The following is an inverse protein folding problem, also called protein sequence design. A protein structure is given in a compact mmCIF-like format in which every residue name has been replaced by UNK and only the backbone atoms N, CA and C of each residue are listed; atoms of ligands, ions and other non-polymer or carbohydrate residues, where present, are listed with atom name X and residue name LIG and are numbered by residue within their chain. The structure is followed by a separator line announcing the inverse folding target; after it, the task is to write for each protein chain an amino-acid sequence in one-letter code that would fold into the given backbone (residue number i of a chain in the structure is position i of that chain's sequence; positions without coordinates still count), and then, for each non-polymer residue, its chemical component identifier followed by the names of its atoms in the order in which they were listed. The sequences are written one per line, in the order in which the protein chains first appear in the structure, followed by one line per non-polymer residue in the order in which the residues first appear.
data_IF_636979111873
#
_entry.id   IF_636979111873
#
_cell.length_a   1.000
_cell.length_b   1.000
_cell.length_c   1.000
_cell.angle_alpha   90.00
_cell.angle_beta   90.00
_cell.angle_gamma   90.00
#
_symmetry.space_group_name_H-M   'P 1'
#
loop_
_entity.id
_entity.type
_entity.pdbx_description
1 polymer ?
#
# COMPACT_ATOMS: atom_id res chain seq x y z
N UNK A 1 23.11 -8.41 24.40
CA UNK A 1 23.76 -7.17 23.30
C UNK A 1 23.32 -6.24 23.44
N UNK A 2 22.81 -4.66 23.98
CA UNK A 2 22.24 -3.89 24.15
C UNK A 2 22.89 -2.64 22.81
N UNK A 3 22.10 -3.16 21.43
CA UNK A 3 22.22 -1.72 20.52
C UNK A 3 21.90 -0.44 21.10
N UNK A 4 23.11 0.39 21.01
CA UNK A 4 23.04 1.77 21.08
C UNK A 4 22.09 2.39 19.63
N UNK A 5 21.41 3.40 19.84
CA UNK A 5 20.78 3.37 18.23
C UNK A 5 21.02 5.58 18.76
N UNK A 6 21.97 6.24 17.83
CA UNK A 6 21.89 7.73 18.11
C UNK A 6 20.21 8.22 17.05
N UNK A 7 19.72 7.71 16.62
CA UNK A 7 18.10 8.20 16.11
C UNK A 7 19.06 8.80 15.02
N UNK A 8 19.87 8.74 14.10
CA UNK A 8 20.20 9.55 12.81
C UNK A 8 20.39 8.54 11.56
N UNK A 9 19.80 8.60 10.65
CA UNK A 9 19.63 7.83 9.33
C UNK A 9 21.13 8.57 8.54
N UNK A 10 22.81 7.49 9.21
CA UNK A 10 23.48 7.68 8.52
C UNK A 10 23.68 6.90 7.06
N UNK A 11 23.18 5.45 6.68
CA UNK A 11 22.94 5.21 5.71
C UNK A 11 21.05 5.35 5.54
N UNK A 12 20.48 6.54 5.02
CA UNK A 12 19.33 5.79 4.67
C UNK A 12 19.42 4.70 3.18
N UNK A 13 18.38 3.60 3.81
CA UNK A 13 18.21 2.15 2.59
C UNK A 13 17.88 3.04 1.48
N UNK A 14 19.09 3.19 0.91
CA UNK A 14 18.48 3.26 -0.69
C UNK A 14 18.23 2.02 -0.81
N UNK A 15 16.82 1.62 -1.27
CA UNK A 15 15.74 0.86 -1.41
C UNK A 15 16.52 -0.70 -1.94
N UNK A 16 16.43 -1.28 -1.68
CA UNK A 16 16.66 -2.57 -2.24
C UNK A 16 17.21 -2.97 -3.42
N UNK A 17 17.52 -1.46 -4.22
CA UNK A 17 18.88 -1.35 -5.40
C UNK A 17 20.35 -1.74 -4.49
N UNK A 18 20.60 -1.78 -3.39
CA UNK A 18 21.36 -1.69 -2.73
C UNK A 18 21.88 -2.90 -2.72
N UNK A 19 20.99 -3.75 -1.78
CA UNK A 19 21.52 -5.35 -1.63
C UNK A 19 21.14 -6.13 -2.64
N UNK A 20 20.20 -5.55 -3.86
CA UNK A 20 19.99 -6.87 -5.33
C UNK A 20 20.82 -6.54 -6.19
N UNK A 21 21.52 -5.25 -6.02
CA UNK A 21 22.38 -4.90 -7.59
C UNK A 21 21.92 -5.56 -8.77
N UNK A 22 22.60 -5.98 -9.42
CA UNK A 22 22.22 -6.88 -10.74
C UNK A 22 21.34 -7.84 -10.98
N UNK A 23 21.47 -8.81 -9.45
CA UNK A 23 21.36 -10.05 -9.26
C UNK A 23 19.50 -10.05 -9.07
N UNK A 24 18.57 -8.80 -9.19
CA UNK A 24 17.49 -9.02 -8.46
C UNK A 24 16.76 -10.34 -8.96
N UNK A 25 16.59 -10.98 -10.38
CA UNK A 25 15.41 -11.88 -10.51
C UNK A 25 16.08 -13.15 -10.20
N UNK A 26 17.06 -13.79 -9.68
CA UNK A 26 18.03 -14.39 -9.14
C UNK A 26 17.89 -14.41 -7.77
N UNK A 27 18.12 -13.34 -6.76
CA UNK A 27 17.71 -13.12 -5.62
C UNK A 27 16.11 -13.94 -5.55
N UNK A 28 14.91 -13.00 -6.25
CA UNK A 28 13.66 -13.54 -6.50
C UNK A 28 13.48 -14.77 -6.55
N UNK A 29 14.20 -15.78 -7.02
CA UNK A 29 14.16 -17.02 -7.93
C UNK A 29 14.60 -18.03 -6.60
N UNK A 30 15.70 -17.53 -5.90
CA UNK A 30 16.31 -18.14 -4.94
C UNK A 30 15.41 -18.10 -3.50
N UNK A 31 14.57 -16.84 -3.43
CA UNK A 31 13.87 -16.97 -2.43
C UNK A 31 12.28 -17.24 -2.28
N UNK A 32 12.08 -17.58 -3.81
CA UNK A 32 10.97 -17.66 -3.82
C UNK A 32 10.38 -18.81 -4.81
N UNK A 33 10.43 -19.90 -4.15
CA UNK A 33 10.22 -21.53 -5.31
C UNK A 33 8.86 -21.62 -5.37
N UNK A 34 8.05 -20.35 -5.31
CA UNK A 34 6.19 -21.12 -5.84
C UNK A 34 6.68 -20.60 -7.49
N UNK A 35 5.87 -21.48 -8.35
CA UNK A 35 5.17 -21.10 -9.49
C UNK A 35 4.95 -19.95 -9.76
N UNK A 36 3.57 -19.48 -8.84
CA UNK A 36 2.94 -18.60 -9.42
C UNK A 36 3.24 -16.76 -8.54
N UNK A 37 3.88 -16.02 -9.11
CA UNK A 37 4.07 -14.63 -8.09
C UNK A 37 3.75 -13.85 -8.85
N UNK A 38 2.52 -12.94 -7.77
CA UNK A 38 1.91 -11.77 -8.51
C UNK A 38 2.44 -10.45 -7.72
N UNK A 39 2.91 -9.66 -8.37
CA UNK A 39 3.95 -8.28 -8.78
C UNK A 39 2.97 -7.19 -7.80
N UNK A 40 2.83 -7.41 -6.74
CA UNK A 40 1.82 -5.61 -5.83
C UNK A 40 2.59 -4.73 -6.43
N UNK A 41 2.17 -3.12 -7.27
CA UNK A 41 2.43 -2.04 -7.31
C UNK A 41 1.12 -1.37 -6.63
N UNK A 42 1.74 -0.21 -5.79
CA UNK A 42 0.97 0.94 -5.35
C UNK A 42 0.63 1.96 -6.32
N UNK A 43 -0.96 2.83 -6.53
CA UNK A 43 -0.70 3.84 -6.71
C UNK A 43 -1.92 4.60 -6.40
N UNK A 44 -2.13 6.01 -6.25
CA UNK A 44 -2.69 6.73 -5.69
C UNK A 44 -3.63 7.29 -6.83
N UNK A 45 -4.23 7.17 -7.19
CA UNK A 45 -5.33 8.06 -9.28
C UNK A 45 -5.69 9.65 -7.93
N UNK A 46 -4.97 10.40 -7.75
CA UNK A 46 -5.23 11.66 -7.66
C UNK A 46 -4.82 13.10 -8.55
N UNK A 47 -4.24 12.07 -10.15
CA UNK A 47 -4.47 12.74 -11.16
C UNK A 47 -3.56 11.76 -12.00
N UNK A 48 -3.47 12.35 -13.31
CA UNK A 48 -3.18 11.51 -14.52
C UNK A 48 -1.66 10.78 -13.98
N UNK A 49 -1.24 9.63 -14.53
CA UNK A 49 0.28 9.20 -13.88
C UNK A 49 1.06 9.61 -14.42
N UNK A 50 2.18 10.45 -13.37
CA UNK A 50 3.39 11.08 -13.53
C UNK A 50 4.74 10.03 -13.82
N UNK A 51 6.15 11.06 -14.24
CA UNK A 51 6.96 10.05 -14.75
C UNK A 51 7.16 9.15 -13.90
N UNK A 52 7.59 9.38 -11.84
CA UNK A 52 7.24 8.37 -11.09
C UNK A 52 6.61 7.29 -11.23
N UNK A 53 5.60 7.25 -11.35
CA UNK A 53 4.21 6.18 -11.38
C UNK A 53 4.71 5.37 -12.99
N UNK A 54 5.09 5.79 -14.10
CA UNK A 54 5.66 5.42 -15.24
C UNK A 54 6.52 4.88 -14.99
N UNK A 55 7.51 4.65 -14.40
CA UNK A 55 9.32 4.43 -14.22
C UNK A 55 8.88 3.07 -13.12
N UNK A 56 8.16 3.54 -12.57
CA UNK A 56 7.16 1.86 -11.09
C UNK A 56 6.28 0.88 -11.87
N UNK A 57 5.92 1.16 -13.11
CA UNK A 57 5.25 0.25 -13.74
C UNK A 57 5.95 -0.33 -14.88
N UNK A 58 6.51 0.66 -15.42
CA UNK A 58 7.83 -0.12 -16.61
C UNK A 58 8.90 -1.04 -15.78
N UNK A 59 9.36 -0.43 -14.74
CA UNK A 59 9.86 -1.63 -14.24
C UNK A 59 9.57 -2.80 -13.35
N UNK A 60 8.13 -2.31 -12.77
CA UNK A 60 7.65 -3.91 -12.51
C UNK A 60 6.97 -4.93 -13.84
N UNK A 61 6.79 -4.38 -14.50
CA UNK A 61 6.68 -4.80 -15.83
C UNK A 61 7.75 -5.69 -16.43
N UNK A 62 9.19 -4.71 -17.01
CA UNK A 62 10.33 -5.71 -17.05
C UNK A 62 10.32 -6.60 -16.29
N UNK A 63 10.90 -6.47 -15.06
CA UNK A 63 10.76 -7.64 -14.16
C UNK A 63 9.71 -8.80 -14.27
N UNK A 64 8.85 -8.71 -14.57
CA UNK A 64 8.04 -9.87 -14.50
C UNK A 64 7.98 -10.35 -15.87
N UNK A 65 8.66 -9.81 -17.16
CA UNK A 65 8.72 -10.40 -18.34
C UNK A 65 10.27 -11.50 -18.04
N UNK A 66 10.89 -10.63 -17.32
CA UNK A 66 12.28 -11.21 -17.07
C UNK A 66 11.63 -12.94 -15.69
N UNK A 67 11.14 -12.66 -14.99
CA UNK A 67 10.55 -13.65 -14.03
C UNK A 67 9.96 -14.72 -15.14
N UNK A 68 8.69 -14.53 -15.89
CA UNK A 68 8.20 -15.18 -16.74
C UNK A 68 9.21 -15.55 -17.69
N UNK A 69 10.42 -15.30 -18.49
CA UNK A 69 11.43 -15.83 -19.09
C UNK A 69 12.14 -17.20 -18.57
N UNK A 70 12.17 -16.85 -17.18
CA UNK A 70 12.84 -17.97 -16.10
C UNK A 70 11.73 -19.13 -15.74
N UNK A 71 10.54 -19.12 -16.22
CA UNK A 71 9.23 -20.33 -16.26
C UNK A 71 8.79 -19.98 -15.24
N UNK A 72 8.41 -18.69 -14.69
CA UNK A 72 7.28 -18.29 -13.74
C UNK A 72 6.03 -18.21 -14.46
N UNK A 73 4.94 -17.83 -13.79
CA UNK A 73 3.58 -17.91 -13.73
C UNK A 73 3.35 -16.43 -13.30
N UNK A 74 3.51 -15.37 -13.79
CA UNK A 74 3.07 -14.04 -13.46
C UNK A 74 2.09 -12.93 -13.74
N UNK A 75 1.67 -12.21 -12.43
CA UNK A 75 1.07 -11.29 -12.96
C UNK A 75 1.22 -10.05 -12.45
N UNK A 76 0.79 -8.64 -12.71
CA UNK A 76 0.55 -7.60 -11.99
C UNK A 76 -0.39 -7.06 -11.40
N UNK A 77 -0.35 -6.52 -10.43
CA UNK A 77 -1.34 -6.42 -9.27
C UNK A 77 -1.46 -5.22 -9.08
N UNK A 78 -2.03 -3.97 -9.60
CA UNK A 78 -2.32 -2.65 -9.21
C UNK A 78 -3.39 -2.53 -8.02
N UNK A 79 -2.78 -2.05 -6.93
CA UNK A 79 -3.36 -1.80 -5.64
C UNK A 79 -3.76 -0.16 -5.99
N UNK A 80 -4.88 0.08 -6.30
CA UNK A 80 -5.32 1.38 -6.16
C UNK A 80 -5.56 2.04 -4.82
N UNK A 81 -5.17 2.96 -4.16
CA UNK A 81 -5.21 3.01 -2.94
C UNK A 81 -6.11 5.09 -3.30
N UNK A 82 -7.58 5.02 -2.41
CA UNK A 82 -8.31 5.57 -2.23
C UNK A 82 -8.37 6.62 -1.36
N UNK A 83 -7.37 6.92 -0.56
CA UNK A 83 -7.05 7.30 0.71
C UNK A 83 -6.79 8.97 0.87
N UNK A 84 -6.48 9.62 -0.68
CA UNK A 84 -6.20 10.81 -0.87
C UNK A 84 -6.81 11.63 0.03
N UNK A 85 -6.33 12.84 0.45
CA UNK A 85 -6.81 14.02 1.26
C UNK A 85 -7.79 15.15 0.17
N UNK A 86 -9.02 14.88 0.29
CA UNK A 86 -10.00 15.66 -0.45
C UNK A 86 -9.79 17.43 0.51
N UNK A 87 -10.35 16.94 1.71
CA UNK A 87 -10.85 18.04 2.36
C UNK A 87 -9.76 18.40 3.86
N UNK A 88 -9.56 19.43 4.33
CA UNK A 88 -9.10 19.61 5.79
C UNK A 88 -9.78 20.22 6.82
N UNK A 89 -10.43 19.74 8.29
CA UNK A 89 -11.17 20.32 8.86
C UNK A 89 -10.62 20.75 10.37
N UNK A 90 -10.05 21.85 10.84
CA UNK A 90 -9.80 21.92 11.94
C UNK A 90 -11.16 22.23 13.27
N UNK A 91 -10.83 21.49 14.08
CA UNK A 91 -11.90 20.94 14.62
C UNK A 91 -11.52 21.18 16.03
N UNK A 92 -11.66 22.14 17.18
CA UNK A 92 -10.80 22.04 18.26
C UNK A 92 -9.37 21.57 18.50
N UNK A 93 -8.77 22.12 17.52
CA UNK A 93 -6.78 21.65 17.70
C UNK A 93 -6.96 20.29 17.11
N UNK A 94 -7.81 20.00 16.43
CA UNK A 94 -7.51 18.27 15.82
C UNK A 94 -8.01 18.46 14.66
N UNK A 95 -7.17 17.95 13.63
CA UNK A 95 -6.82 18.07 11.73
C UNK A 95 -7.56 16.89 11.72
N UNK A 96 -8.93 17.38 10.93
CA UNK A 96 -9.75 15.93 10.48
C UNK A 96 -9.50 15.78 8.78
N UNK A 97 -10.01 14.98 8.49
CA UNK A 97 -9.31 14.78 6.46
C UNK A 97 -10.76 14.19 6.13
N UNK A 98 -11.39 14.47 4.72
CA UNK A 98 -12.51 13.43 4.19
C UNK A 98 -11.44 13.18 2.96
N UNK A 99 -11.60 11.71 2.82
CA UNK A 99 -10.92 11.17 1.58
C UNK A 99 -11.36 11.51 0.10
N UNK A 100 -11.01 10.95 -0.74
CA UNK A 100 -11.09 11.04 -2.14
C UNK A 100 -11.76 10.52 -2.34
N UNK A 101 -11.81 8.85 -2.05
CA UNK A 101 -12.90 8.24 -2.03
C UNK A 101 -13.92 8.82 -1.95
N UNK A 102 -14.30 9.18 -0.86
CA UNK A 102 -15.97 10.08 -0.82
C UNK A 102 -16.40 10.76 -1.67
N UNK A 103 -15.53 11.48 -2.35
CA UNK A 103 -15.50 12.24 -3.58
C UNK A 103 -15.98 12.16 -4.94
N UNK A 104 -15.09 10.79 -5.05
CA UNK A 104 -15.64 9.75 -6.25
C UNK A 104 -14.32 10.56 -7.25
N UNK A 105 -13.49 11.42 -6.85
CA UNK A 105 -13.18 12.18 -8.20
C UNK A 105 -11.97 11.08 -8.89
N UNK A 106 -11.57 9.99 -8.17
CA UNK A 106 -10.60 8.97 -8.62
C UNK A 106 -11.07 7.98 -9.88
N UNK A 107 -12.53 7.92 -10.00
CA UNK A 107 -13.11 7.78 -11.09
C UNK A 107 -12.36 8.58 -12.83
N UNK A 108 -12.22 9.69 -12.28
CA UNK A 108 -11.42 10.63 -13.40
C UNK A 108 -10.40 10.09 -13.91
N UNK A 109 -9.70 9.37 -12.89
CA UNK A 109 -8.12 9.49 -13.72
C UNK A 109 -7.67 7.54 -13.47
N UNK A 110 -8.48 6.83 -13.26
CA UNK A 110 -8.46 5.33 -13.53
C UNK A 110 -8.16 4.64 -14.82
N UNK A 111 -8.86 5.50 -15.86
CA UNK A 111 -8.62 5.32 -17.36
C UNK A 111 -6.83 5.72 -17.79
N UNK A 112 -6.59 6.39 -17.10
CA UNK A 112 -5.44 6.50 -17.92
C UNK A 112 -4.32 5.56 -17.59
N UNK A 113 -4.70 5.34 -16.06
CA UNK A 113 -4.08 4.33 -15.13
C UNK A 113 -3.83 3.16 -15.99
N UNK A 114 -5.17 2.78 -16.66
CA UNK A 114 -6.01 1.38 -16.95
C UNK A 114 -5.19 1.31 -18.74
N UNK A 115 -5.06 2.55 -19.34
CA UNK A 115 -4.27 3.04 -20.74
C UNK A 115 -2.86 2.59 -20.23
N UNK A 116 -2.22 3.09 -19.66
CA UNK A 116 -0.64 2.55 -19.51
C UNK A 116 -0.43 1.71 -19.17
N UNK A 117 -1.50 0.76 -18.21
CA UNK A 117 -0.89 -0.76 -18.09
C UNK A 117 -1.44 -1.65 -19.49
N UNK A 118 -2.25 -1.20 -19.75
CA UNK A 118 -2.25 -2.14 -21.73
C UNK A 118 -1.53 -1.76 -22.18
N UNK A 119 -0.23 -0.38 -22.72
CA UNK A 119 0.48 -0.22 -23.58
C UNK A 119 1.35 -1.29 -22.34
N UNK A 120 2.03 -1.42 -21.33
CA UNK A 120 2.84 -1.70 -20.96
C UNK A 120 2.83 -3.48 -21.02
N UNK A 121 1.23 -4.29 -20.95
CA UNK A 121 0.67 -5.71 -21.24
C UNK A 121 1.21 -5.59 -22.74
N UNK A 122 1.23 -4.51 -23.79
CA UNK A 122 0.97 -5.13 -25.02
C UNK A 122 2.38 -4.69 -25.35
N UNK A 123 3.91 -4.38 -24.84
CA UNK A 123 5.02 -4.41 -24.89
C UNK A 123 5.72 -5.78 -23.82
N UNK A 124 5.34 -6.44 -22.86
CA UNK A 124 5.97 -7.24 -22.11
C UNK A 124 4.94 -8.59 -22.67
N UNK A 125 3.93 -8.54 -22.85
CA UNK A 125 3.19 -9.52 -23.04
C UNK A 125 2.63 -10.12 -21.37
N UNK A 126 2.70 -9.45 -20.32
CA UNK A 126 2.13 -9.72 -18.81
C UNK A 126 0.83 -9.14 -19.01
N UNK A 127 -0.11 -10.09 -18.15
CA UNK A 127 -1.30 -9.54 -17.39
C UNK A 127 -1.49 -8.86 -16.34
N UNK A 128 -2.60 -8.25 -15.98
CA UNK A 128 -2.80 -7.17 -14.77
C UNK A 128 -3.70 -7.40 -14.31
N UNK A 129 -3.94 -7.34 -12.86
CA UNK A 129 -5.28 -7.03 -12.52
C UNK A 129 -5.12 -5.62 -11.62
N UNK A 130 -6.38 -5.17 -11.46
CA UNK A 130 -6.39 -3.66 -10.83
C UNK A 130 -7.44 -4.40 -9.38
N UNK A 131 -7.01 -3.94 -8.28
CA UNK A 131 -7.80 -3.80 -7.12
C UNK A 131 -8.21 -2.94 -6.38
N UNK A 132 -9.12 -2.12 -5.89
CA UNK A 132 -9.10 -1.17 -5.28
C UNK A 132 -9.27 -1.39 -3.71
N UNK A 133 -8.55 -0.19 -2.65
CA UNK A 133 -8.58 -0.33 -1.38
C UNK A 133 -10.05 -0.79 -0.79
N UNK A 134 -10.79 0.06 -1.32
CA UNK A 134 -12.62 -1.18 -0.91
C UNK A 134 -12.54 -2.42 -0.87
N UNK A 135 -12.16 -3.26 -2.17
CA UNK A 135 -12.00 -4.93 -2.25
C UNK A 135 -11.35 -5.31 -1.24
N UNK A 136 -9.57 -4.51 -0.95
CA UNK A 136 -9.21 -4.60 -0.13
C UNK A 136 -9.33 -4.85 1.17
N UNK A 137 -9.53 -3.93 1.69
CA UNK A 137 -10.75 -3.87 3.02
C UNK A 137 -11.89 -4.81 3.42
N UNK A 138 -12.53 -5.43 2.40
CA UNK A 138 -13.73 -6.01 2.71
C UNK A 138 -13.18 -7.21 2.51
N UNK A 139 -12.04 -7.68 2.20
CA UNK A 139 -11.31 -9.00 2.98
C UNK A 139 -11.30 -9.71 4.02
N UNK A 140 -12.06 -11.19 4.18
CA UNK A 140 -12.48 -11.11 5.32
C UNK A 140 -11.06 -11.32 6.49
N UNK A 141 -10.17 -11.79 5.94
CA UNK A 141 -8.77 -11.72 6.79
C UNK A 141 -8.42 -10.19 7.59
N UNK A 142 -8.57 -8.99 6.93
CA UNK A 142 -8.21 -7.70 6.98
C UNK A 142 -8.97 -7.39 8.68
N UNK A 143 -10.04 -8.07 8.86
CA UNK A 143 -10.08 -7.89 10.16
C UNK A 143 -9.49 -8.07 11.30
N UNK A 144 -9.05 -9.68 11.08
CA UNK A 144 -8.16 -10.37 11.74
C UNK A 144 -6.80 -10.02 11.53
N UNK A 145 -6.44 -9.37 11.00
CA UNK A 145 -4.63 -8.93 10.61
C UNK A 145 -5.12 -7.06 11.26
N UNK A 146 -5.98 -6.22 11.06
CA UNK A 146 -5.64 -4.78 11.89
C UNK A 146 -6.42 -5.26 13.26
N UNK A 147 -7.05 -6.53 13.91
CA UNK A 147 -6.70 -6.76 14.99
C UNK A 147 -5.31 -7.29 15.83
N UNK A 148 -4.60 -8.08 14.94
CA UNK A 148 -3.62 -8.15 15.38
C UNK A 148 -2.68 -6.88 15.41
N UNK A 149 -3.00 -5.74 14.48
CA UNK A 149 -1.44 -4.75 14.68
C UNK A 149 -2.66 -3.91 15.78
N UNK A 150 -3.46 -4.03 16.28
CA UNK A 150 -4.08 -3.12 17.31
C UNK A 150 -3.88 -3.67 18.72
N UNK A 151 -3.70 -4.77 19.13
CA UNK A 151 -2.98 -5.97 19.68
C UNK A 151 -1.41 -5.70 20.03
N UNK A 152 -0.97 -5.33 19.01
CA UNK A 152 0.56 -4.77 18.99
C UNK A 152 0.68 -4.10 18.82
N UNK A 153 0.28 -2.86 18.81
CA UNK A 153 0.32 -1.39 18.61
C UNK A 153 1.43 -0.59 18.47
N UNK A 154 2.16 -0.61 20.16
CA UNK A 154 2.62 -0.16 21.26
C UNK A 154 3.99 -0.82 20.67
N UNK A 155 4.19 -2.29 20.21
CA UNK A 155 5.53 -2.96 19.86
C UNK A 155 5.46 -2.07 18.48
N UNK A 156 4.53 -2.69 17.35
CA UNK A 156 5.02 -2.35 15.90
C UNK A 156 4.87 -0.35 16.01
N UNK A 157 4.10 0.22 16.48
CA UNK A 157 4.68 1.78 16.95
C UNK A 157 5.57 2.29 16.83
N UNK A 158 6.40 1.54 18.10
CA UNK A 158 7.86 1.67 18.60
C UNK A 158 9.09 1.33 17.71
N UNK A 159 8.61 0.52 16.83
CA UNK A 159 9.92 -0.37 15.35
C UNK A 159 9.31 1.09 14.45
N UNK A 160 7.97 1.30 13.88
CA UNK A 160 7.71 1.86 12.64
C UNK A 160 8.16 3.60 12.65
N UNK A 161 7.68 3.97 13.94
CA UNK A 161 7.15 5.76 14.71
C UNK A 161 8.12 5.71 15.65
N UNK A 162 9.68 5.26 15.56
CA UNK A 162 10.29 5.89 17.06
C UNK A 162 9.93 6.61 17.71
N UNK A 163 9.37 8.03 16.96
CA UNK A 163 9.48 9.34 17.91
C UNK A 163 8.33 9.48 18.54
N UNK A 164 7.16 8.95 17.92
CA UNK A 164 5.72 9.27 18.18
C UNK A 164 5.10 7.98 18.86
N UNK A 165 5.84 6.60 18.86
CA UNK A 165 5.35 5.47 19.23
C UNK A 165 4.10 4.63 18.96
N UNK A 166 3.11 5.32 18.32
CA UNK A 166 2.00 5.28 17.86
C UNK A 166 1.67 5.48 16.39
N UNK A 167 1.04 3.96 16.05
CA UNK A 167 0.43 3.65 14.70
C UNK A 167 -0.85 4.64 15.06
N UNK A 168 -0.69 5.50 13.98
CA UNK A 168 -1.94 6.30 13.48
C UNK A 168 -3.08 5.51 12.83
N UNK A 169 -3.68 4.69 13.34
CA UNK A 169 -5.21 3.96 13.07
C UNK A 169 -6.10 4.84 12.52
N UNK A 170 -7.01 4.91 11.43
CA UNK A 170 -7.94 6.12 10.77
C UNK A 170 -9.24 5.10 10.66
N UNK A 171 -9.99 5.89 10.82
CA UNK A 171 -11.72 5.31 10.62
C UNK A 171 -12.09 6.59 10.12
N UNK A 172 -12.15 6.54 8.98
CA UNK A 172 -13.54 7.49 8.71
C UNK A 172 -15.15 7.43 9.16
N UNK A 173 -15.26 8.38 9.75
CA UNK A 173 -16.93 8.58 10.61
C UNK A 173 -18.22 8.33 8.99
N UNK A 174 -19.09 6.94 9.35
CA UNK A 174 -19.78 6.74 8.63
C UNK A 174 -20.97 7.74 8.20
N UNK A 175 -20.98 8.49 9.37
CA UNK A 175 -22.75 10.22 8.97
C UNK A 175 -21.31 11.02 8.22
N UNK A 176 -20.30 11.54 8.14
CA UNK A 176 -20.08 12.23 7.87
C UNK A 176 -18.41 12.06 7.20
N UNK A 177 -17.88 11.10 6.84
CA UNK A 177 -16.56 10.62 6.09
C UNK A 177 -15.58 11.21 6.88
N UNK A 178 -15.62 12.58 7.93
CA UNK A 178 -14.43 12.79 8.55
C UNK A 178 -13.21 11.43 9.49
N UNK A 179 -12.21 11.74 9.11
CA UNK A 179 -10.99 11.14 9.91
C UNK A 179 -10.65 11.72 10.46
N UNK A 180 -10.07 11.74 11.71
CA UNK A 180 -8.62 12.47 12.63
C UNK A 180 -7.53 11.74 11.59
N UNK A 181 -6.73 12.86 11.39
CA UNK A 181 -5.10 12.86 11.12
C UNK A 181 -4.59 12.36 11.93
N UNK A 182 -4.67 12.62 12.84
CA UNK A 182 -3.53 11.57 13.83
C UNK A 182 -3.96 10.60 14.40
N UNK A 183 -5.15 10.53 14.42
CA UNK A 183 -6.00 9.26 15.01
C UNK A 183 -5.76 9.27 16.23
N UNK A 184 -5.97 10.99 17.21
CA UNK A 184 -5.59 11.24 18.36
C UNK A 184 -6.40 11.03 19.38
N UNK A 185 -7.55 11.09 18.53
CA UNK A 185 -9.06 10.69 19.48
C UNK A 185 -10.04 9.83 19.33
N UNK A 186 -8.94 8.62 18.62
CA UNK A 186 -9.69 6.93 18.22
C UNK A 186 -9.53 6.21 19.36
N UNK A 187 -10.83 5.84 20.27
CA UNK A 187 -10.68 5.13 21.27
C UNK A 187 -10.98 3.48 20.53
N UNK A 188 -10.27 2.59 20.86
CA UNK A 188 -10.10 0.93 20.28
C UNK A 188 -11.46 0.44 20.21
N UNK A 189 -12.50 0.81 21.54
CA UNK A 189 -13.66 0.45 20.65
C UNK A 189 -14.71 0.42 19.79
N UNK A 190 -14.82 1.87 19.24
CA UNK A 190 -15.27 2.58 18.20
C UNK A 190 -14.53 2.00 16.85
N UNK A 191 -13.11 1.50 16.90
CA UNK A 191 -12.54 1.01 15.91
C UNK A 191 -12.91 -0.44 15.32
N UNK A 192 -13.27 -1.31 16.49
CA UNK A 192 -13.69 -2.51 16.48
C UNK A 192 -15.38 -2.29 16.10
N UNK A 193 -15.90 -1.94 16.49
CA UNK A 193 -17.56 -1.51 16.21
C UNK A 193 -17.64 -0.96 15.07
N UNK A 194 -16.80 0.25 13.98
CA UNK A 194 -16.54 0.64 12.77
C UNK A 194 -16.16 -0.32 11.46
N UNK A 195 -14.92 -1.34 11.91
CA UNK A 195 -14.39 -2.42 11.11
C UNK A 195 -15.69 -3.21 10.50
N UNK A 196 -16.82 -3.10 10.87
CA UNK A 196 -18.10 -3.93 10.08
C UNK A 196 -18.63 -3.34 10.06
N UNK A 197 -18.71 -1.81 9.83
CA UNK A 197 -19.17 -1.05 8.82
C UNK A 197 -18.70 0.31 8.02
N UNK A 198 -17.27 0.30 8.19
CA UNK A 198 -16.50 1.49 7.30
C UNK A 198 -15.15 1.37 7.01
N UNK A 199 -14.32 1.51 5.93
CA UNK A 199 -13.29 1.14 5.54
C UNK A 199 -12.05 1.67 5.94
N UNK A 200 -10.76 0.66 6.20
CA UNK A 200 -9.86 1.36 7.50
C UNK A 200 -8.88 1.96 6.59
N UNK A 201 -8.11 2.93 6.91
CA UNK A 201 -7.21 3.76 5.76
C UNK A 201 -6.05 3.37 6.85
N UNK A 202 -5.14 2.33 6.05
CA UNK A 202 -3.87 2.12 6.42
C UNK A 202 -2.91 1.91 4.99
N UNK A 203 -2.07 3.49 5.36
CA UNK A 203 -1.55 4.00 4.22
C UNK A 203 -0.06 3.32 4.24
N UNK A 204 0.39 2.60 3.27
CA UNK A 204 1.61 1.75 3.47
C UNK A 204 2.28 1.59 1.83
N UNK A 205 2.96 2.37 1.13
CA UNK A 205 2.95 2.47 -0.32
C UNK A 205 4.34 1.15 -0.43
N UNK A 206 4.56 0.18 -0.39
CA UNK A 206 5.29 -0.92 -0.87
C UNK A 206 5.23 -1.89 -2.11
N UNK A 207 6.55 -1.71 -2.50
CA UNK A 207 6.05 -2.83 -3.80
C UNK A 207 6.84 -3.99 -3.22
N UNK A 208 5.28 -4.88 -3.22
CA UNK A 208 4.79 -6.57 -1.86
C UNK A 208 4.91 -7.03 -3.34
N UNK A 209 5.90 -7.68 -3.33
CA UNK A 209 5.93 -9.49 -4.13
C UNK A 209 5.02 -10.28 -3.42
N UNK A 210 4.09 -10.20 -3.91
CA UNK A 210 3.31 -11.61 -2.67
C UNK A 210 3.11 -13.22 -3.27
N UNK A 211 2.88 -14.19 -3.04
CA UNK A 211 2.66 -15.16 -3.40
C UNK A 211 1.41 -15.98 -3.02
N UNK A 212 0.11 -16.52 -3.33
CA UNK A 212 -0.77 -17.13 -3.05
C UNK A 212 -0.66 -18.51 -2.88
N UNK A 213 -1.45 -18.92 -2.07
CA UNK A 213 -1.55 -20.48 -2.29
C UNK A 213 -3.04 -20.67 -2.44
N UNK A 214 -2.95 -21.64 -3.49
CA UNK A 214 -4.21 -22.74 -3.62
C UNK A 214 -4.68 -23.75 -2.17
#
# INVERSE_FOLDING_TARGET
MKILRDNEVHYPLGGGFYVFKEKYVEYILNHNPKSDIKISIGAQPNGSPHFGTITTFSLAFSLAQQLKNKGKNVTILLELVDTAVSEDHDVNNIRYQKSRSYTKEIDKYIEHYKELLNKLRSYSGISFEIRRQSDFNSHRKISQVIGKIIKEREKIGSLLFPESKIIALRVACPQCGLADKHGKKMSMLKIIQLTLSAPIMVGIQLILITSHKN
#
